data_IF_004722143270
#
_entry.id   IF_004722143270
#
_cell.length_a   1.000
_cell.length_b   1.000
_cell.length_c   1.000
_cell.angle_alpha   90.00
_cell.angle_beta   90.00
_cell.angle_gamma   90.00
#
_symmetry.space_group_name_H-M   'P 1'
#
loop_
_entity.id
_entity.type
_entity.pdbx_description
1 polymer ?
#
# COMPACT_ATOMS: atom_id res chain seq x y z
N UNK A 1 2.31 -20.07 1.45
CA UNK A 1 2.20 -19.61 2.32
C UNK A 1 0.42 -19.28 3.00
N UNK A 2 -0.50 -19.26 2.32
CA UNK A 2 -2.00 -18.72 2.44
C UNK A 2 -2.26 -20.04 2.91
N UNK A 3 -2.15 -21.19 1.88
CA UNK A 3 -2.79 -22.54 1.83
C UNK A 3 -2.49 -23.27 3.21
N UNK A 4 -1.01 -22.99 3.71
CA UNK A 4 -0.38 -23.87 4.55
C UNK A 4 -1.22 -23.07 6.07
N UNK A 5 -1.43 -21.87 5.66
CA UNK A 5 -2.19 -20.76 7.21
C UNK A 5 -3.93 -21.18 7.12
N UNK A 6 -4.29 -21.38 6.02
CA UNK A 6 -5.93 -21.89 6.24
C UNK A 6 -5.88 -23.94 6.76
N UNK A 7 -5.04 -24.65 6.26
CA UNK A 7 -4.65 -25.81 6.85
C UNK A 7 -4.59 -25.51 8.38
N UNK A 8 -3.71 -25.16 9.03
CA UNK A 8 -3.25 -24.53 10.72
C UNK A 8 -4.79 -23.90 10.94
N UNK A 9 -5.70 -23.44 10.72
CA UNK A 9 -7.10 -23.04 10.75
C UNK A 9 -7.82 -23.63 11.09
N UNK A 10 -7.77 -24.73 9.86
CA UNK A 10 -9.14 -25.62 9.85
C UNK A 10 -8.43 -27.06 10.75
N UNK A 11 -6.97 -27.45 10.97
CA UNK A 11 -7.03 -28.16 12.15
C UNK A 11 -7.72 -27.52 13.46
N UNK A 12 -7.25 -25.81 13.84
CA UNK A 12 -7.80 -25.01 15.12
C UNK A 12 -9.42 -25.32 15.14
N UNK A 13 -9.84 -25.12 13.57
CA UNK A 13 -11.37 -25.12 14.15
C UNK A 13 -11.99 -26.52 14.46
N UNK A 14 -11.22 -27.70 13.51
CA UNK A 14 -11.83 -29.21 14.26
C UNK A 14 -11.18 -29.27 15.59
N UNK A 15 -10.55 -28.40 16.62
CA UNK A 15 -10.38 -29.05 17.99
C UNK A 15 -11.29 -27.67 18.44
N UNK A 16 -12.29 -27.00 17.61
CA UNK A 16 -13.24 -26.15 18.21
C UNK A 16 -12.76 -24.72 18.75
N UNK A 17 -11.71 -24.29 17.92
CA UNK A 17 -11.22 -22.67 17.89
C UNK A 17 -11.75 -21.80 16.93
N UNK A 18 -12.21 -20.73 17.32
CA UNK A 18 -12.52 -19.89 16.08
C UNK A 18 -10.92 -19.06 15.69
N UNK A 19 -10.73 -19.63 14.20
CA UNK A 19 -9.88 -18.28 13.50
C UNK A 19 -10.11 -17.77 12.20
N UNK A 20 -9.34 -16.77 12.76
CA UNK A 20 -9.25 -16.27 11.47
C UNK A 20 -7.78 -15.82 10.67
N UNK A 21 -7.71 -16.20 9.15
CA UNK A 21 -6.58 -16.11 8.77
C UNK A 21 -6.19 -14.69 8.16
N UNK A 22 -5.08 -14.29 8.93
CA UNK A 22 -4.73 -12.76 8.02
C UNK A 22 -3.76 -13.06 7.36
N UNK A 23 -4.36 -12.74 5.56
CA UNK A 23 -3.58 -12.58 4.51
C UNK A 23 -2.21 -11.57 4.90
N UNK A 24 -1.02 -11.94 4.28
CA UNK A 24 0.33 -11.53 4.35
C UNK A 24 -0.04 -9.73 3.77
N UNK A 25 1.00 -9.37 4.57
CA UNK A 25 0.44 -7.85 4.71
C UNK A 25 -1.15 -7.08 5.06
N UNK A 26 -2.00 -7.86 5.69
CA UNK A 26 -3.58 -7.37 6.00
C UNK A 26 -4.59 -7.38 4.42
N UNK A 27 -3.53 -7.67 3.28
CA UNK A 27 -4.42 -7.52 2.08
C UNK A 27 -5.55 -7.78 1.72
N UNK A 28 -6.56 -7.35 2.44
CA UNK A 28 -8.04 -7.72 1.70
C UNK A 28 -8.60 -6.23 1.75
N UNK A 29 -9.67 -6.68 0.98
CA UNK A 29 -10.89 -5.54 0.68
C UNK A 29 -11.26 -4.74 1.95
N UNK A 30 -11.82 -5.55 2.92
CA UNK A 30 -12.17 -5.68 4.37
C UNK A 30 -11.01 -4.33 4.89
N UNK A 31 -9.49 -5.05 5.03
CA UNK A 31 -8.35 -4.07 5.60
C UNK A 31 -8.25 -3.00 4.68
N UNK A 32 -8.63 -3.13 3.42
CA UNK A 32 -8.69 -1.90 2.53
C UNK A 32 -9.56 -0.59 3.52
N UNK A 33 -10.60 -0.35 4.25
CA UNK A 33 -11.48 0.52 4.40
C UNK A 33 -10.86 1.30 5.26
N UNK A 34 -9.72 0.88 5.92
CA UNK A 34 -9.02 1.77 6.81
C UNK A 34 -8.26 2.66 5.97
N UNK A 35 -7.49 2.41 4.61
CA UNK A 35 -6.37 3.24 4.22
C UNK A 35 -7.30 4.15 3.26
N UNK A 36 -9.12 3.53 3.06
CA UNK A 36 -9.59 4.83 2.42
C UNK A 36 -9.78 5.76 3.81
N UNK A 37 -10.08 5.27 5.15
CA UNK A 37 -10.34 6.67 5.79
C UNK A 37 -8.94 7.14 5.70
N UNK A 38 -7.83 7.23 5.75
CA UNK A 38 -6.59 7.80 6.10
C UNK A 38 -6.58 8.79 4.98
N UNK A 39 -7.06 8.11 3.62
CA UNK A 39 -7.48 9.23 2.13
C UNK A 39 -8.07 10.36 3.03
N UNK A 40 -9.32 10.34 3.41
CA UNK A 40 -10.26 11.50 3.59
C UNK A 40 -9.41 12.13 4.95
N UNK A 41 -9.19 11.20 6.03
CA UNK A 41 -8.41 12.33 6.51
C UNK A 41 -7.04 13.42 6.09
N UNK A 42 -6.74 12.46 5.22
CA UNK A 42 -5.18 13.41 4.42
C UNK A 42 -5.90 14.72 3.81
N UNK A 43 -6.95 14.69 3.12
CA UNK A 43 -7.92 15.46 2.66
C UNK A 43 -8.86 16.80 3.66
N UNK A 44 -9.11 16.25 4.97
CA UNK A 44 -9.52 17.02 6.00
C UNK A 44 -8.61 17.71 6.55
N UNK A 45 -7.21 17.13 6.76
CA UNK A 45 -6.13 18.28 7.61
C UNK A 45 -5.80 18.85 6.49
N UNK A 46 -5.47 18.99 5.27
CA UNK A 46 -5.09 19.43 4.09
C UNK A 46 -5.70 20.80 4.42
N UNK A 47 -7.24 20.43 4.32
CA UNK A 47 -8.15 21.49 4.57
C UNK A 47 -8.10 22.43 5.55
N UNK A 48 -7.94 22.05 6.92
CA UNK A 48 -8.19 22.41 8.03
C UNK A 48 -6.37 23.38 8.10
N UNK A 49 -5.37 22.77 7.89
CA UNK A 49 -4.10 23.39 7.74
C UNK A 49 -4.13 24.48 6.57
N UNK A 50 -4.59 24.84 5.71
CA UNK A 50 -4.38 25.79 4.74
C UNK A 50 -3.27 25.29 3.49
N UNK A 51 -2.89 23.53 3.76
CA UNK A 51 -2.22 23.01 3.01
C UNK A 51 -2.02 22.18 1.49
N UNK A 52 -1.34 22.65 0.80
CA UNK A 52 -1.63 21.73 -0.59
C UNK A 52 -0.35 20.60 -0.39
N UNK A 53 -0.72 19.27 -1.21
CA UNK A 53 0.52 18.45 -1.34
C UNK A 53 0.28 18.47 -2.91
N UNK A 54 1.39 18.25 -3.76
CA UNK A 54 1.65 18.37 -5.63
C UNK A 54 1.72 16.74 -5.53
N UNK A 55 2.07 16.04 -4.61
CA UNK A 55 2.33 14.71 -5.02
C UNK A 55 2.16 13.67 -3.87
N UNK A 56 2.10 12.32 -3.80
CA UNK A 56 2.00 11.32 -2.94
C UNK A 56 3.05 10.22 -2.97
N UNK A 57 3.60 9.60 -2.37
CA UNK A 57 4.85 8.94 -2.90
C UNK A 57 4.76 7.57 -1.24
N UNK A 58 4.55 6.25 -2.52
CA UNK A 58 4.12 5.43 -1.26
C UNK A 58 4.92 3.92 -1.30
N UNK A 59 5.73 3.43 -0.70
CA UNK A 59 6.12 2.32 -0.83
C UNK A 59 5.56 1.19 -0.66
N UNK A 60 5.73 0.36 -1.89
CA UNK A 60 4.93 -1.06 -1.82
C UNK A 60 5.44 -2.47 -1.75
N UNK A 61 5.10 -3.09 -0.86
CA UNK A 61 5.37 -4.61 -0.67
C UNK A 61 4.07 -5.01 -0.96
N UNK A 62 3.58 -5.00 -0.66
CA UNK A 62 1.73 -6.26 -0.65
C UNK A 62 0.84 -4.57 -1.81
N UNK A 63 0.16 -5.48 -1.60
CA UNK A 63 -1.08 -4.46 -2.52
C UNK A 63 -1.99 -3.79 -2.06
N UNK A 64 -1.99 -3.93 -0.85
CA UNK A 64 -3.19 -3.23 0.14
C UNK A 64 -2.83 -1.71 0.14
N UNK A 65 -1.84 -1.38 0.94
CA UNK A 65 -1.82 -0.20 0.97
C UNK A 65 -1.51 1.07 -0.50
N UNK A 66 -0.97 0.57 -1.32
CA UNK A 66 -1.13 0.94 -2.54
C UNK A 66 -2.60 0.83 -3.50
N UNK A 67 -3.33 -0.08 -3.21
CA UNK A 67 -4.67 -0.17 -3.52
C UNK A 67 -6.11 0.85 -3.11
N UNK A 68 -5.68 0.69 -2.19
CA UNK A 68 -6.45 1.17 -1.34
C UNK A 68 -6.49 2.87 -1.51
N UNK A 69 -5.43 3.87 -1.43
CA UNK A 69 -4.51 4.74 -2.07
C UNK A 69 -5.36 5.42 -3.20
N UNK A 70 -5.15 4.77 -3.98
CA UNK A 70 -5.47 4.88 -5.32
C UNK A 70 -7.03 5.17 -5.00
N UNK A 71 -7.72 3.76 -4.66
CA UNK A 71 -8.78 3.78 -5.02
C UNK A 71 -9.82 4.99 -4.22
N UNK A 72 -9.08 5.40 -2.81
CA UNK A 72 -9.63 6.69 -2.13
C UNK A 72 -9.42 8.22 -2.86
N UNK A 73 -8.18 8.35 -3.62
CA UNK A 73 -7.98 9.38 -4.21
C UNK A 73 -9.37 9.46 -5.58
N UNK A 74 -8.86 8.16 -6.05
CA UNK A 74 -10.33 8.26 -7.45
C UNK A 74 -11.42 8.44 -6.63
N UNK A 75 -11.91 7.92 -5.84
CA UNK A 75 -13.13 8.10 -5.35
C UNK A 75 -13.74 9.31 -5.23
N UNK A 76 -12.74 10.11 -4.63
CA UNK A 76 -13.01 11.38 -4.09
C UNK A 76 -12.78 12.47 -4.88
N UNK A 77 -12.33 12.37 -6.44
CA UNK A 77 -12.20 12.64 -7.29
C UNK A 77 -10.85 13.70 -7.20
N UNK A 78 -10.02 13.50 -6.34
CA UNK A 78 -8.76 14.03 -5.78
C UNK A 78 -8.03 13.52 -6.91
N UNK A 79 -7.49 15.13 -7.45
CA UNK A 79 -6.69 15.24 -8.46
C UNK A 79 -5.02 15.47 -8.05
N UNK A 80 -4.49 14.14 -6.82
CA UNK A 80 -3.32 14.33 -6.56
C UNK A 80 -2.40 12.86 -7.24
N UNK A 81 -1.52 13.51 -7.49
CA UNK A 81 -0.70 12.74 -8.32
C UNK A 81 -0.11 11.62 -7.61
N UNK A 82 0.31 10.19 -7.39
CA UNK A 82 0.82 8.94 -6.38
C UNK A 82 1.57 8.23 -7.20
N UNK A 83 2.82 8.62 -7.39
CA UNK A 83 3.78 7.49 -7.41
C UNK A 83 4.42 6.22 -6.39
N UNK A 84 3.83 5.30 -6.50
CA UNK A 84 4.30 3.77 -6.07
C UNK A 84 5.70 3.45 -6.27
N UNK A 85 6.53 3.03 -5.29
CA UNK A 85 7.64 2.76 -5.49
C UNK A 85 7.79 1.16 -4.73
N UNK A 86 7.88 0.28 -5.96
CA UNK A 86 7.75 -1.00 -5.36
C UNK A 86 9.13 -1.34 -4.29
N UNK A 87 9.02 -1.84 -3.42
CA UNK A 87 10.26 -2.38 -2.39
C UNK A 87 10.58 -4.09 -2.59
N UNK A 88 9.24 -4.82 -3.24
CA UNK A 88 10.06 -6.06 -3.15
C UNK A 88 9.51 -6.98 -4.42
N UNK A 89 8.99 -6.89 -5.43
CA UNK A 89 8.77 -7.47 -6.35
C UNK A 89 9.11 -7.11 -7.86
N UNK A 90 9.24 -7.67 -9.20
CA UNK A 90 9.43 -6.52 -10.68
C UNK A 90 8.02 -6.09 -10.38
N UNK A 91 7.60 -5.48 -11.41
CA UNK A 91 6.39 -4.97 -12.21
C UNK A 91 5.40 -5.72 -12.52
N UNK A 92 6.06 -6.63 -13.13
CA UNK A 92 5.25 -7.58 -13.72
C UNK A 92 3.89 -8.39 -12.69
N UNK A 93 5.04 -8.37 -11.40
CA UNK A 93 4.12 -9.51 -10.04
C UNK A 93 3.53 -8.41 -9.03
N UNK A 94 4.19 -7.26 -9.64
CA UNK A 94 3.27 -5.73 -8.70
C UNK A 94 1.98 -5.53 -8.96
N UNK A 95 2.23 -5.06 -10.21
CA UNK A 95 1.24 -4.13 -10.62
C UNK A 95 -0.93 -4.87 -11.17
N UNK A 96 -0.39 -6.26 -11.12
CA UNK A 96 -1.51 -6.93 -11.27
C UNK A 96 -2.44 -7.41 -10.14
N UNK A 97 -1.79 -7.43 -8.98
CA UNK A 97 -2.77 -7.62 -7.68
C UNK A 97 -2.80 -6.37 -7.02
N UNK A 98 -2.53 -5.49 -7.00
CA UNK A 98 -2.84 -3.76 -6.87
C UNK A 98 -3.86 -3.31 -7.54
N UNK A 99 -4.24 -3.77 -8.55
CA UNK A 99 -4.81 -3.59 -10.00
C UNK A 99 -6.11 -4.13 -9.23
N UNK A 100 -6.75 -5.43 -9.16
CA UNK A 100 -7.76 -6.71 -8.59
C UNK A 100 -7.89 -6.22 -7.13
N UNK A 101 -6.92 -5.65 -6.29
CA UNK A 101 -7.59 -5.29 -5.22
C UNK A 101 -8.36 -3.69 -5.02
N UNK A 102 -7.39 -2.79 -5.84
CA UNK A 102 -8.28 -1.44 -6.31
C UNK A 102 -9.65 -1.44 -6.56
N UNK A 103 -9.61 -2.41 -7.81
CA UNK A 103 -11.01 -2.63 -8.59
C UNK A 103 -11.90 -3.10 -7.34
N UNK A 104 -11.45 -3.96 -6.63
CA UNK A 104 -12.56 -4.76 -6.01
C UNK A 104 -12.99 -3.84 -4.60
N UNK A 105 -12.07 -3.06 -4.18
CA UNK A 105 -12.39 -2.14 -3.21
C UNK A 105 -13.24 -1.00 -3.60
N UNK A 106 -13.21 -0.45 -5.10
CA UNK A 106 -13.86 0.77 -5.62
C UNK A 106 -14.98 0.52 -5.63
N UNK A 107 -15.27 -0.89 -6.07
CA UNK A 107 -16.48 -1.48 -6.14
C UNK A 107 -17.37 -1.65 -4.75
N UNK A 108 -16.67 -2.04 -4.20
CA UNK A 108 -17.31 -2.14 -2.27
C UNK A 108 -17.50 -0.64 -1.65
N UNK A 109 -16.80 0.13 -2.55
CA UNK A 109 -17.43 1.30 -2.04
C UNK A 109 -18.45 2.44 -2.73
N UNK A 110 -19.15 1.35 -3.75
CA UNK A 110 -19.92 1.80 -4.66
C UNK A 110 -19.16 2.99 -5.63
N UNK A 111 -17.98 3.39 -6.09
CA UNK A 111 -17.78 4.11 -7.12
C UNK A 111 -17.93 3.10 -8.33
N UNK A 112 -18.63 4.38 -8.82
CA UNK A 112 -19.40 3.63 -10.17
C UNK A 112 -18.69 4.15 -11.69
N UNK A 113 -17.66 5.13 -11.39
CA UNK A 113 -16.37 4.96 -12.70
C UNK A 113 -14.99 3.97 -12.49
N UNK A 114 -15.10 3.14 -13.64
CA UNK A 114 -14.26 2.19 -14.07
C UNK A 114 -12.37 3.16 -13.81
N UNK A 115 -11.94 2.23 -12.97
CA UNK A 115 -10.28 2.49 -12.15
C UNK A 115 -9.69 2.47 -13.11
N UNK A 116 -9.05 3.33 -14.01
CA UNK A 116 -7.91 3.55 -15.05
C UNK A 116 -6.75 2.81 -14.01
N UNK A 117 -6.46 1.70 -15.48
CA UNK A 117 -4.83 1.12 -14.81
C UNK A 117 -3.67 2.02 -15.25
N UNK A 118 -3.62 2.89 -15.69
CA UNK A 118 -2.32 3.81 -15.28
C UNK A 118 -2.27 4.76 -13.95
N UNK A 119 -3.09 4.53 -12.87
CA UNK A 119 -3.40 4.94 -11.73
C UNK A 119 -2.37 3.82 -10.47
N UNK A 120 -2.64 2.44 -11.19
CA UNK A 120 -1.98 0.95 -10.24
C UNK A 120 0.12 0.97 -10.63
N UNK A 121 0.30 2.09 -11.80
CA UNK A 121 1.47 2.01 -12.76
C UNK A 121 2.35 1.85 -10.66
N UNK A 122 3.63 1.79 -10.94
CA UNK A 122 4.50 1.16 -10.17
C UNK A 122 6.17 1.80 -10.60
N UNK A 123 6.98 1.70 -10.07
CA UNK A 123 7.93 2.42 -10.05
C UNK A 123 9.08 1.13 -9.65
N UNK A 124 9.63 0.07 -10.62
CA UNK A 124 10.11 -1.34 -9.49
C UNK A 124 11.87 -0.86 -9.74
N UNK A 125 12.42 -0.01 -9.53
CA UNK A 125 13.87 -0.02 -9.99
C UNK A 125 14.87 0.16 -8.69
N UNK A 126 14.10 0.54 -7.37
CA UNK A 126 14.51 0.37 -5.77
C UNK A 126 14.54 -0.77 -5.08
N UNK A 127 14.02 -1.63 -5.54
CA UNK A 127 14.14 -3.42 -4.36
C UNK A 127 15.13 -3.39 -4.36
N UNK A 128 15.89 -3.55 -5.13
CA UNK A 128 17.44 -4.40 -5.47
C UNK A 128 18.05 -4.45 -4.49
N UNK A 129 18.42 -5.27 -3.70
CA UNK A 129 19.08 -6.51 -3.99
C UNK A 129 17.51 -7.77 -3.90
N UNK A 130 17.12 -7.16 -2.92
CA UNK A 130 16.16 -8.12 -2.49
C UNK A 130 15.43 -7.33 -1.17
N UNK A 131 13.64 -7.70 -1.18
CA UNK A 131 13.22 -7.31 -0.14
C UNK A 131 13.90 -7.63 1.69
N UNK A 132 14.24 -6.74 1.82
CA UNK A 132 14.42 -6.67 3.82
C UNK A 132 16.49 -6.29 3.55
N UNK A 133 17.31 -6.37 2.31
CA UNK A 133 18.26 -6.21 1.94
C UNK A 133 18.68 -4.57 1.83
N UNK A 134 19.72 -4.53 2.62
CA UNK A 134 20.29 -2.66 2.50
C UNK A 134 20.86 -2.78 1.70
N UNK A 135 21.28 -1.66 0.89
CA UNK A 135 22.09 -1.20 0.32
C UNK A 135 22.50 0.11 0.58
N UNK A 136 23.46 0.57 -0.27
CA UNK A 136 24.30 2.37 0.15
C UNK A 136 23.22 3.44 0.03
N UNK A 137 22.68 3.07 -1.24
CA UNK A 137 22.06 4.23 -1.21
C UNK A 137 20.63 4.45 -0.54
N UNK A 138 20.15 3.22 -0.12
CA UNK A 138 18.90 3.18 1.10
C UNK A 138 19.74 4.00 2.23
N UNK A 139 20.60 3.53 2.67
CA UNK A 139 21.13 4.19 3.98
C UNK A 139 21.29 5.51 3.89
N UNK A 140 22.44 6.08 2.86
CA UNK A 140 22.35 7.62 2.19
C UNK A 140 20.39 8.32 2.24
N UNK A 141 19.33 7.21 1.35
CA UNK A 141 17.88 8.20 1.22
C UNK A 141 17.74 8.13 3.07
N UNK A 142 17.82 7.35 4.20
CA UNK A 142 17.49 7.43 5.26
C UNK A 142 17.95 8.13 5.92
N UNK A 143 19.22 8.99 6.02
CA UNK A 143 20.08 9.88 6.20
C UNK A 143 19.48 11.38 5.65
N UNK A 144 18.84 11.05 4.40
CA UNK A 144 18.64 12.64 3.85
C UNK A 144 17.61 13.07 4.57
N UNK A 145 16.39 12.62 5.29
CA UNK A 145 15.14 13.39 5.98
C UNK A 145 15.37 13.47 7.11
N UNK A 146 16.46 12.33 7.87
CA UNK A 146 16.28 11.53 9.48
C UNK A 146 16.81 12.85 9.92
N UNK A 147 18.29 13.64 8.99
CA UNK A 147 19.13 14.79 9.85
C UNK A 147 18.52 16.02 10.08
N UNK A 148 18.18 16.82 8.85
CA UNK A 148 17.40 17.96 8.93
C UNK A 148 16.54 18.34 9.51
N UNK A 149 15.23 17.22 9.21
CA UNK A 149 13.79 16.87 9.32
C UNK A 149 13.36 16.05 10.79
N UNK A 150 14.35 15.56 11.42
CA UNK A 150 13.93 14.74 11.95
C UNK A 150 13.22 13.16 11.91
N UNK A 151 12.20 13.17 10.37
CA UNK A 151 11.76 12.14 9.93
C UNK A 151 12.59 10.86 9.74
N UNK A 152 12.37 9.62 10.77
CA UNK A 152 12.80 8.49 10.55
C UNK A 152 12.44 7.78 9.46
N UNK A 153 12.82 6.69 8.54
CA UNK A 153 12.69 5.92 7.54
C UNK A 153 12.98 4.51 7.91
N UNK A 154 12.26 3.92 7.47
CA UNK A 154 12.21 1.99 7.99
C UNK A 154 13.34 1.25 6.89
N UNK A 155 14.07 0.56 7.49
CA UNK A 155 15.14 0.09 6.73
C UNK A 155 14.87 -0.64 5.60
N UNK A 156 13.22 -1.47 5.29
CA UNK A 156 12.97 -2.56 4.73
C UNK A 156 11.70 -1.90 3.79
N UNK A 157 10.97 -0.83 3.92
CA UNK A 157 9.92 -0.27 3.16
C UNK A 157 10.17 0.65 2.47
N UNK A 158 10.30 1.83 3.41
CA UNK A 158 10.23 3.74 3.15
C UNK A 158 11.67 4.25 2.86
N UNK A 159 12.77 3.27 3.19
CA UNK A 159 13.93 3.56 3.04
C UNK A 159 14.64 3.25 1.58
N UNK A 160 13.72 2.84 0.64
CA UNK A 160 14.02 1.94 -0.62
C UNK A 160 13.39 2.81 -1.65
#
# INVERSE_FOLDING_TARGET
MLAAMQKIADDLAAQGSRCYVVPGGGSNVIAALGYVACVQEIHAQLFEQSLRIDHIIVGSGSSGTRAVVVTGLFGMNARIPITDIGVGRDLKNQEPPVYREAVATAKLLGVRSELPRELVKTNGGYWRPKYSLQNRRMVEAIQMPARPEGIPLDLTCTGK
#
